data_IF_935467683765
#
_entry.id   IF_935467683765
#
_cell.length_a   1.000
_cell.length_b   1.000
_cell.length_c   1.000
_cell.angle_alpha   90.00
_cell.angle_beta   90.00
_cell.angle_gamma   90.00
#
_symmetry.space_group_name_H-M   'P 1'
#
loop_
_entity.id
_entity.type
_entity.pdbx_description
1 polymer ?
#
# COMPACT_ATOMS: atom_id res chain seq x y z
N UNK A 1 15.45 -44.09 -3.07
CA UNK A 1 14.74 -43.25 -2.35
C UNK A 1 15.69 -41.95 -1.80
N UNK A 2 15.61 -40.95 -3.03
CA UNK A 2 16.51 -39.83 -2.51
C UNK A 2 16.50 -39.54 -1.46
N UNK A 3 17.76 -39.02 -0.73
CA UNK A 3 17.66 -38.59 0.91
C UNK A 3 17.38 -37.03 0.52
N UNK A 4 16.72 -37.05 2.22
CA UNK A 4 16.42 -35.33 2.55
C UNK A 4 17.45 -34.44 1.98
N UNK A 5 18.81 -34.55 2.49
CA UNK A 5 19.83 -34.16 2.32
C UNK A 5 20.54 -33.71 1.23
N UNK A 6 20.36 -34.90 0.02
CA UNK A 6 20.48 -34.89 -1.48
C UNK A 6 19.44 -33.88 -1.91
N UNK A 7 18.10 -34.29 -1.24
CA UNK A 7 16.91 -33.13 -2.21
C UNK A 7 17.16 -31.87 -2.21
N UNK A 8 17.57 -31.22 -0.54
CA UNK A 8 17.74 -30.27 -0.55
C UNK A 8 19.67 -29.31 -1.05
N UNK A 9 20.20 -30.19 -1.13
CA UNK A 9 21.18 -29.89 -1.91
C UNK A 9 21.14 -29.57 -2.98
N UNK A 10 20.89 -30.21 -3.68
CA UNK A 10 20.40 -30.16 -5.38
C UNK A 10 19.58 -28.90 -5.53
N UNK A 11 18.57 -28.72 -4.92
CA UNK A 11 17.23 -27.64 -5.00
C UNK A 11 18.53 -26.05 -4.72
N UNK A 12 18.90 -26.00 -4.06
CA UNK A 12 19.70 -24.81 -3.54
C UNK A 12 21.04 -24.51 -4.87
N UNK A 13 21.57 -25.90 -5.18
CA UNK A 13 22.50 -25.65 -6.30
C UNK A 13 21.56 -25.09 -8.02
N UNK A 14 20.69 -25.67 -7.64
CA UNK A 14 19.55 -25.63 -8.84
C UNK A 14 18.84 -23.86 -8.83
N UNK A 15 18.41 -23.57 -7.54
CA UNK A 15 17.35 -22.31 -8.07
C UNK A 15 18.63 -20.83 -8.11
N UNK A 16 19.80 -21.14 -7.49
CA UNK A 16 20.80 -20.12 -7.59
C UNK A 16 20.34 -18.68 -8.44
N UNK A 17 20.32 -19.33 -9.91
CA UNK A 17 20.65 -18.07 -11.14
C UNK A 17 18.69 -18.74 -11.64
N UNK A 18 17.81 -18.51 -10.78
CA UNK A 18 16.35 -19.23 -11.94
C UNK A 18 15.71 -17.61 -11.54
N UNK A 19 15.05 -17.46 -12.63
CA UNK A 19 14.64 -15.91 -12.71
C UNK A 19 12.81 -16.38 -12.38
N UNK A 20 12.48 -17.73 -12.05
CA UNK A 20 10.96 -17.90 -11.54
C UNK A 20 11.45 -19.71 -11.08
N UNK A 21 10.32 -20.08 -10.10
CA UNK A 21 10.07 -20.88 -9.33
C UNK A 21 8.07 -21.17 -9.92
N UNK A 22 8.25 -22.58 -9.72
CA UNK A 22 6.64 -23.29 -9.40
C UNK A 22 6.59 -24.81 -8.87
N UNK A 23 5.36 -24.84 -8.33
CA UNK A 23 5.35 -26.38 -7.90
C UNK A 23 4.20 -27.08 -8.97
N UNK A 24 4.76 -28.47 -9.29
CA UNK A 24 4.11 -28.19 -10.76
C UNK A 24 3.33 -30.18 -9.61
N UNK A 25 2.50 -30.29 -10.19
CA UNK A 25 1.80 -31.34 -10.01
C UNK A 25 2.49 -32.77 -10.36
N UNK A 26 2.35 -33.47 -9.36
CA UNK A 26 2.77 -34.59 -9.23
C UNK A 26 2.02 -35.47 -10.67
N UNK A 27 2.58 -36.01 -11.44
CA UNK A 27 1.94 -36.72 -12.54
C UNK A 27 2.14 -38.14 -12.39
N UNK A 28 1.20 -39.07 -11.92
CA UNK A 28 1.68 -40.93 -12.47
C UNK A 28 0.73 -41.22 -13.81
N UNK A 29 1.62 -41.29 -14.60
CA UNK A 29 1.73 -42.25 -16.08
C UNK A 29 1.73 -43.54 -16.03
N UNK A 30 0.44 -44.21 -15.68
CA UNK A 30 0.59 -45.45 -15.55
C UNK A 30 1.18 -45.83 -17.18
N UNK A 31 1.53 -45.20 -18.01
CA UNK A 31 1.57 -45.89 -19.31
C UNK A 31 2.88 -45.63 -20.36
N UNK A 32 3.98 -44.50 -19.95
CA UNK A 32 5.27 -44.46 -20.19
C UNK A 32 6.41 -44.71 -19.23
N UNK A 33 7.52 -45.29 -19.47
CA UNK A 33 9.01 -45.19 -18.42
C UNK A 33 9.45 -43.69 -18.57
N UNK A 34 8.64 -42.96 -17.89
CA UNK A 34 8.83 -40.92 -17.84
C UNK A 34 9.45 -41.72 -16.59
N UNK A 35 10.78 -41.03 -16.67
CA UNK A 35 12.06 -40.65 -15.57
C UNK A 35 11.18 -39.45 -14.87
N UNK A 36 10.80 -39.93 -13.41
CA UNK A 36 10.10 -38.82 -12.13
C UNK A 36 11.16 -38.27 -12.34
N UNK A 37 10.97 -36.88 -12.07
CA UNK A 37 11.96 -36.06 -11.66
C UNK A 37 11.67 -34.89 -10.05
N UNK A 38 11.98 -35.01 -9.38
CA UNK A 38 11.33 -34.02 -7.88
C UNK A 38 11.24 -32.52 -8.11
N UNK A 39 12.87 -32.78 -9.38
CA UNK A 39 13.56 -31.01 -9.20
C UNK A 39 13.51 -30.95 -10.64
N UNK A 40 13.12 -30.44 -11.66
CA UNK A 40 13.28 -30.18 -13.30
C UNK A 40 13.44 -28.67 -13.69
N UNK A 41 14.77 -28.36 -14.24
CA UNK A 41 15.53 -27.41 -14.39
C UNK A 41 15.07 -27.09 -16.18
N UNK A 42 14.28 -25.84 -16.36
CA UNK A 42 14.51 -25.42 -17.60
C UNK A 42 14.82 -24.27 -18.00
N UNK A 43 15.83 -23.91 -18.51
CA UNK A 43 16.55 -22.69 -18.51
C UNK A 43 16.75 -21.74 -16.88
N UNK A 44 15.83 -21.08 -16.89
CA UNK A 44 15.67 -19.80 -15.91
C UNK A 44 14.74 -20.43 -14.83
N UNK A 45 13.78 -21.65 -15.21
CA UNK A 45 12.84 -21.74 -14.63
C UNK A 45 12.93 -23.03 -13.75
N UNK A 46 12.82 -23.12 -12.34
CA UNK A 46 12.63 -24.25 -11.59
C UNK A 46 11.14 -24.50 -11.42
N UNK A 47 11.11 -26.29 -11.58
CA UNK A 47 10.02 -27.06 -11.09
C UNK A 47 10.23 -27.58 -10.16
N UNK A 48 9.43 -27.70 -9.14
CA UNK A 48 9.04 -28.39 -7.75
C UNK A 48 8.20 -29.44 -8.03
N UNK A 49 8.59 -30.88 -8.14
CA UNK A 49 7.64 -31.82 -7.97
C UNK A 49 6.25 -31.69 -6.46
N UNK A 50 4.71 -31.32 -6.73
CA UNK A 50 4.26 -31.14 -5.65
C UNK A 50 4.12 -32.79 -4.44
N UNK A 51 5.24 -33.86 -5.06
CA UNK A 51 5.14 -35.09 -4.24
C UNK A 51 6.29 -35.10 -3.44
N UNK A 52 7.11 -33.98 -3.29
CA UNK A 52 8.31 -33.55 -2.33
C UNK A 52 7.47 -33.00 -1.11
N UNK A 53 6.46 -32.69 -1.12
CA UNK A 53 5.61 -31.93 0.21
C UNK A 53 5.22 -32.40 1.35
N UNK A 54 4.52 -33.85 0.43
CA UNK A 54 4.23 -35.25 2.14
C UNK A 54 5.58 -35.86 2.17
N UNK A 55 6.51 -35.81 1.67
CA UNK A 55 7.88 -36.18 2.01
C UNK A 55 9.11 -35.31 2.45
N UNK A 56 9.44 -34.80 2.27
CA UNK A 56 10.64 -33.56 2.46
C UNK A 56 9.59 -32.38 3.36
N UNK A 57 9.17 -32.20 2.83
CA UNK A 57 8.28 -31.07 3.91
C UNK A 57 7.59 -31.92 4.55
N UNK A 58 7.01 -32.37 5.23
CA UNK A 58 7.06 -33.10 6.16
C UNK A 58 8.08 -33.55 7.37
N UNK A 59 9.14 -33.85 6.76
CA UNK A 59 10.16 -34.39 7.11
C UNK A 59 10.93 -33.18 8.01
N UNK A 60 10.88 -32.45 7.38
CA UNK A 60 11.54 -30.85 7.67
C UNK A 60 11.16 -30.41 8.69
N UNK A 61 9.32 -30.51 8.59
CA UNK A 61 9.09 -29.34 9.84
C UNK A 61 9.07 -30.06 10.97
N UNK A 62 9.18 -31.49 11.08
CA UNK A 62 9.21 -32.38 12.12
C UNK A 62 10.85 -32.36 13.25
N UNK A 63 11.83 -31.36 12.02
CA UNK A 63 13.15 -31.62 12.85
C UNK A 63 12.68 -30.15 13.85
N UNK A 64 13.89 -30.49 15.15
CA UNK A 64 13.70 -29.35 15.84
C UNK A 64 14.23 -27.80 15.17
N UNK A 65 13.63 -26.33 15.73
CA UNK A 65 14.21 -25.25 14.45
C UNK A 65 15.57 -25.28 14.69
N UNK A 66 16.38 -25.33 15.68
CA UNK A 66 17.98 -25.51 15.76
C UNK A 66 18.91 -26.19 14.97
N UNK A 67 18.13 -27.38 14.08
CA UNK A 67 18.76 -28.33 13.34
C UNK A 67 18.37 -28.29 12.00
N UNK A 68 17.61 -27.07 11.55
CA UNK A 68 17.77 -26.41 10.15
C UNK A 68 18.69 -25.41 9.28
N UNK A 69 19.06 -26.47 9.02
CA UNK A 69 20.34 -25.49 7.42
C UNK A 69 19.41 -24.82 6.92
N UNK A 70 20.21 -23.86 5.79
CA UNK A 70 19.97 -22.74 5.03
C UNK A 70 18.69 -23.27 4.20
N UNK A 71 19.38 -24.50 3.23
CA UNK A 71 18.53 -25.38 2.27
C UNK A 71 17.29 -25.48 2.51
N UNK A 72 17.17 -26.02 4.63
CA UNK A 72 15.88 -26.69 4.68
C UNK A 72 15.07 -25.34 4.52
N UNK A 73 15.51 -24.36 5.74
CA UNK A 73 14.79 -22.98 5.56
C UNK A 73 14.02 -22.52 3.97
N UNK A 74 15.29 -22.37 3.00
CA UNK A 74 14.51 -22.01 1.45
C UNK A 74 13.98 -22.94 1.22
N UNK A 75 13.43 -24.14 1.10
CA UNK A 75 12.63 -24.79 0.45
C UNK A 75 11.56 -24.88 1.88
N UNK A 76 11.42 -24.18 2.74
CA UNK A 76 10.36 -24.43 3.44
C UNK A 76 9.61 -22.86 3.11
N UNK A 77 10.04 -21.81 2.92
CA UNK A 77 9.85 -20.80 2.50
C UNK A 77 9.30 -20.12 0.34
N UNK A 78 9.77 -21.45 0.14
CA UNK A 78 9.49 -21.53 -1.16
C UNK A 78 8.00 -22.38 -1.71
N UNK A 79 7.80 -22.75 -0.15
CA UNK A 79 6.63 -24.37 -0.32
C UNK A 79 5.47 -23.41 0.50
N UNK A 80 5.74 -22.78 1.43
CA UNK A 80 5.09 -22.26 1.94
C UNK A 80 5.32 -20.85 2.84
N UNK A 81 5.17 -19.80 2.32
CA UNK A 81 5.84 -18.46 2.18
C UNK A 81 5.07 -17.33 3.40
N UNK A 82 4.33 -18.36 3.73
CA UNK A 82 3.40 -17.40 5.02
C UNK A 82 3.57 -18.06 6.40
N UNK A 83 4.39 -18.45 6.42
CA UNK A 83 4.83 -19.24 7.88
C UNK A 83 5.97 -18.01 8.69
N UNK A 84 5.20 -17.07 8.98
CA UNK A 84 7.05 -16.16 10.22
C UNK A 84 7.61 -16.40 10.53
N UNK A 85 7.74 -18.02 11.12
CA UNK A 85 8.59 -18.40 11.85
C UNK A 85 9.89 -18.97 11.23
N UNK A 86 9.67 -19.43 10.02
CA UNK A 86 11.01 -19.54 8.86
C UNK A 86 11.33 -18.68 8.54
N UNK A 87 10.81 -17.46 8.31
CA UNK A 87 11.66 -16.03 7.96
C UNK A 87 12.36 -15.72 9.06
N UNK A 88 11.72 -16.01 10.68
CA UNK A 88 12.13 -15.78 11.30
C UNK A 88 13.55 -15.67 11.50
N UNK A 89 13.87 -17.47 11.36
CA UNK A 89 14.72 -18.19 11.58
C UNK A 89 15.91 -17.45 10.27
N UNK A 90 15.65 -17.48 9.03
CA UNK A 90 16.27 -17.00 7.83
C UNK A 90 16.75 -15.75 8.41
N UNK A 91 16.08 -14.50 9.34
CA UNK A 91 16.71 -13.30 9.74
C UNK A 91 17.88 -13.78 10.53
N UNK A 92 17.60 -14.80 11.68
CA UNK A 92 18.58 -15.02 12.72
C UNK A 92 20.45 -15.57 11.73
N UNK A 93 19.70 -16.49 10.87
CA UNK A 93 21.26 -16.95 10.20
C UNK A 93 21.69 -15.51 9.09
N UNK A 94 21.23 -14.40 8.44
CA UNK A 94 21.69 -13.47 8.23
C UNK A 94 22.16 -12.63 9.13
N UNK A 95 21.99 -12.24 10.11
CA UNK A 95 22.29 -11.60 11.69
C UNK A 95 23.75 -12.33 11.82
N UNK A 96 24.15 -13.76 11.93
CA UNK A 96 25.08 -14.39 11.94
C UNK A 96 25.92 -14.35 10.98
N UNK A 97 25.92 -13.71 9.68
CA UNK A 97 26.46 -14.06 8.32
C UNK A 97 26.76 -14.84 7.88
N UNK A 98 25.67 -16.30 8.09
CA UNK A 98 25.31 -17.30 7.53
C UNK A 98 25.12 -17.38 5.84
N UNK A 99 24.60 -16.17 5.86
CA UNK A 99 24.15 -16.07 4.28
C UNK A 99 23.53 -14.69 4.01
N UNK A 100 23.91 -14.37 2.33
CA UNK A 100 23.84 -13.53 1.86
C UNK A 100 22.62 -12.62 1.81
N UNK A 101 22.74 -11.31 1.96
CA UNK A 101 21.51 -10.43 1.67
C UNK A 101 21.03 -10.25 0.66
N UNK A 102 21.82 -10.14 -0.26
CA UNK A 102 21.45 -9.75 -1.60
C UNK A 102 20.62 -10.80 -2.05
N UNK A 103 21.42 -12.31 -2.44
CA UNK A 103 20.40 -13.51 -2.55
C UNK A 103 19.42 -13.99 -1.76
N UNK A 104 19.19 -13.62 -0.48
CA UNK A 104 17.99 -13.30 0.06
C UNK A 104 16.62 -12.67 -0.85
N UNK A 105 17.73 -11.10 -1.18
CA UNK A 105 16.01 -10.07 -1.73
C UNK A 105 16.47 -11.15 -3.44
N UNK A 106 17.25 -12.09 -3.46
CA UNK A 106 16.42 -12.64 -4.93
C UNK A 106 15.38 -13.65 -4.41
N UNK A 107 15.99 -14.55 -3.25
CA UNK A 107 14.72 -15.64 -3.22
C UNK A 107 12.98 -15.13 -2.98
N UNK A 108 13.10 -13.99 -2.28
CA UNK A 108 11.96 -13.11 -1.97
C UNK A 108 11.43 -13.12 -3.32
N UNK A 109 11.81 -12.46 -4.07
CA UNK A 109 11.54 -12.21 -5.56
C UNK A 109 11.13 -13.20 -6.29
N UNK A 110 11.85 -14.11 -5.95
CA UNK A 110 11.27 -15.48 -6.67
C UNK A 110 9.97 -16.24 -5.91
N UNK A 111 9.97 -15.81 -4.85
CA UNK A 111 8.63 -16.32 -3.98
C UNK A 111 7.59 -15.56 -4.09
N UNK A 112 7.50 -13.79 -4.32
CA UNK A 112 6.70 -13.07 -4.64
C UNK A 112 6.42 -12.92 -6.45
N UNK A 113 7.16 -13.95 -7.31
CA UNK A 113 6.51 -14.35 -8.11
C UNK A 113 5.23 -15.43 -8.20
N UNK A 114 5.87 -16.73 -7.33
CA UNK A 114 4.38 -17.28 -7.73
C UNK A 114 3.64 -17.20 -6.56
N UNK A 115 4.01 -16.42 -5.49
CA UNK A 115 2.82 -16.41 -4.44
C UNK A 115 2.96 -15.00 -4.00
N UNK A 116 1.80 -14.09 -5.18
CA UNK A 116 2.08 -12.74 -5.14
C UNK A 116 1.32 -12.14 -4.09
N UNK A 117 0.69 -12.64 -3.32
CA UNK A 117 -0.28 -12.17 -2.53
C UNK A 117 -0.21 -12.43 -1.03
N UNK A 118 1.38 -13.17 -0.73
CA UNK A 118 2.18 -13.50 0.20
C UNK A 118 2.87 -12.32 0.85
N UNK A 119 2.49 -11.62 1.84
CA UNK A 119 3.06 -10.26 2.87
C UNK A 119 3.96 -10.59 3.79
N UNK A 120 4.72 -11.96 4.00
CA UNK A 120 5.91 -12.04 5.03
C UNK A 120 6.90 -11.85 4.14
N UNK A 121 6.73 -12.38 2.65
CA UNK A 121 8.08 -12.15 1.72
C UNK A 121 8.62 -10.68 1.96
N UNK A 122 7.62 -9.68 1.23
CA UNK A 122 7.87 -8.37 1.66
C UNK A 122 8.33 -7.51 3.05
N UNK A 123 7.62 -8.19 3.73
CA UNK A 123 8.13 -8.06 5.31
C UNK A 123 9.56 -8.44 5.98
N UNK A 124 9.83 -9.06 5.38
CA UNK A 124 10.87 -9.93 4.79
C UNK A 124 12.21 -9.16 4.04
N UNK A 125 11.80 -8.70 3.09
CA UNK A 125 12.33 -7.76 2.12
C UNK A 125 12.79 -5.93 3.16
N UNK A 126 11.38 -6.13 3.38
CA UNK A 126 11.58 -4.55 4.38
C UNK A 126 12.60 -4.50 5.50
N UNK A 127 12.49 -5.85 6.14
CA UNK A 127 13.99 -5.72 6.90
C UNK A 127 15.38 -6.19 6.82
N UNK A 128 15.32 -6.75 5.38
CA UNK A 128 16.79 -6.65 4.99
C UNK A 128 17.30 -5.31 4.60
N UNK A 129 16.40 -4.99 4.20
CA UNK A 129 16.56 -3.11 3.52
C UNK A 129 17.08 -2.55 4.71
N UNK A 130 15.98 -2.62 5.79
CA UNK A 130 16.36 -1.41 6.85
C UNK A 130 17.73 -1.98 7.49
N UNK A 131 17.99 -3.26 7.69
CA UNK A 131 19.11 -3.90 7.72
C UNK A 131 20.05 -3.50 7.50
N UNK A 132 20.54 -3.88 6.24
CA UNK A 132 21.95 -4.13 5.78
C UNK A 132 21.83 -3.23 4.36
N UNK A 133 20.97 -2.30 3.62
CA UNK A 133 21.02 -1.87 2.30
C UNK A 133 20.03 -0.11 3.00
N UNK A 134 20.23 0.08 3.54
CA UNK A 134 19.51 1.62 4.31
C UNK A 134 19.87 2.86 4.06
N UNK A 135 21.19 2.61 3.09
CA UNK A 135 22.03 4.06 2.81
C UNK A 135 22.71 3.43 1.73
N UNK A 136 22.24 1.89 1.30
CA UNK A 136 22.50 1.42 -0.50
C UNK A 136 21.71 2.12 -1.62
N UNK A 137 21.89 3.59 -1.94
CA UNK A 137 21.19 4.25 -3.19
C UNK A 137 20.89 3.36 -4.39
N UNK A 138 21.85 2.66 -4.82
CA UNK A 138 21.63 1.49 -6.00
C UNK A 138 20.86 0.62 -5.62
N UNK A 139 20.77 -0.16 -4.36
CA UNK A 139 19.71 -1.70 -4.12
C UNK A 139 18.43 -0.49 -3.95
N UNK A 140 18.40 0.54 -2.98
CA UNK A 140 17.03 1.16 -2.88
C UNK A 140 16.12 1.51 -4.46
N UNK A 141 16.98 1.76 -5.67
CA UNK A 141 16.27 2.48 -6.68
C UNK A 141 16.11 0.69 -7.66
N UNK A 142 16.57 -0.31 -7.28
CA UNK A 142 16.72 -1.61 -7.57
C UNK A 142 15.14 -1.98 -7.40
N UNK A 143 14.74 -1.83 -5.57
CA UNK A 143 13.26 -2.48 -5.15
C UNK A 143 12.49 -1.43 -4.94
N UNK A 144 12.84 0.10 -5.42
CA UNK A 144 11.29 0.48 -5.87
C UNK A 144 11.21 0.12 -7.60
N UNK A 145 12.00 -0.11 -8.54
CA UNK A 145 11.54 -0.90 -9.82
C UNK A 145 11.16 -2.07 -9.53
N UNK A 146 11.35 -2.82 -8.59
CA UNK A 146 11.12 -4.09 -8.23
C UNK A 146 9.49 -4.11 -7.74
N UNK A 147 9.42 -3.09 -6.97
CA UNK A 147 7.98 -2.54 -6.15
C UNK A 147 6.98 -2.35 -7.50
N UNK A 148 7.42 -1.79 -8.45
CA UNK A 148 6.66 -1.21 -9.91
C UNK A 148 6.21 -2.69 -10.48
N UNK A 149 7.32 -3.36 -11.10
CA UNK A 149 6.93 -4.95 -11.62
C UNK A 149 5.35 -5.78 -10.64
N UNK A 150 5.51 -5.68 -9.68
CA UNK A 150 4.80 -6.54 -8.84
C UNK A 150 3.30 -5.63 -8.62
N UNK A 151 3.48 -4.45 -7.88
CA UNK A 151 2.27 -3.90 -8.39
C UNK A 151 1.51 -4.13 -9.83
N UNK A 152 2.52 -3.69 -10.69
CA UNK A 152 1.88 -4.22 -12.05
C UNK A 152 1.38 -5.45 -12.52
N UNK A 153 1.88 -6.86 -12.20
CA UNK A 153 1.52 -7.97 -12.14
C UNK A 153 0.52 -8.48 -11.08
N UNK A 154 0.27 -7.76 -9.86
CA UNK A 154 -0.90 -7.71 -9.08
C UNK A 154 -1.08 -6.68 -8.32
N UNK A 155 -2.41 -6.01 -8.83
CA UNK A 155 -3.15 -5.32 -8.68
C UNK A 155 -3.81 -5.01 -7.12
N UNK A 156 -3.80 -3.84 -6.40
CA UNK A 156 -4.25 -3.81 -5.10
C UNK A 156 -3.35 -4.70 -4.32
N UNK A 157 -2.25 -5.09 -4.34
CA UNK A 157 -1.46 -5.46 -2.88
C UNK A 157 -1.08 -4.39 -2.58
N UNK A 158 -1.56 -3.87 -1.34
CA UNK A 158 -1.24 -3.31 -0.15
C UNK A 158 -0.36 -3.42 0.84
N UNK A 159 0.30 -4.46 0.50
CA UNK A 159 1.88 -4.70 0.90
C UNK A 159 2.98 -4.06 0.34
N UNK A 160 2.79 -3.89 -1.17
CA UNK A 160 3.45 -3.52 -1.79
C UNK A 160 3.88 -2.04 -2.02
N UNK A 161 2.89 -1.40 -1.57
CA UNK A 161 2.60 0.39 -1.08
C UNK A 161 3.18 0.59 0.38
N UNK A 162 3.14 -0.46 1.44
CA UNK A 162 3.46 -0.44 2.40
C UNK A 162 5.28 -0.61 2.14
N UNK A 163 5.26 -1.25 1.46
CA UNK A 163 6.80 -1.44 0.99
C UNK A 163 7.58 -0.17 0.62
N UNK A 164 6.82 0.07 -0.72
CA UNK A 164 7.27 1.09 -0.97
C UNK A 164 7.28 2.74 -0.10
N UNK A 165 6.31 2.62 0.75
CA UNK A 165 6.21 4.31 1.56
C UNK A 165 7.49 3.92 2.50
N UNK A 166 7.94 2.44 2.82
CA UNK A 166 8.96 2.28 3.80
C UNK A 166 10.21 2.75 2.95
N UNK A 167 10.73 2.34 1.36
CA UNK A 167 11.74 2.54 0.72
C UNK A 167 11.72 4.30 0.36
N UNK A 168 10.66 4.83 0.45
CA UNK A 168 10.88 6.10 -0.01
C UNK A 168 11.33 7.37 1.30
N UNK A 169 11.00 6.74 2.35
CA UNK A 169 11.64 7.11 3.28
C UNK A 169 13.37 7.28 3.78
N UNK A 170 14.04 6.26 3.09
CA UNK A 170 15.55 6.13 2.74
C UNK A 170 16.14 7.09 1.74
N UNK A 171 14.89 7.95 1.03
CA UNK A 171 15.40 8.43 -0.26
C UNK A 171 15.15 10.11 0.39
N UNK A 172 16.19 11.20 -0.27
CA UNK A 172 15.90 12.41 -0.51
C UNK A 172 14.44 12.66 -0.78
N UNK A 173 13.94 13.95 -0.72
CA UNK A 173 12.62 14.37 -0.95
C UNK A 173 12.21 14.53 -2.73
N UNK A 174 13.89 15.26 -3.68
CA UNK A 174 14.17 14.78 -5.21
C UNK A 174 13.36 13.65 -5.64
N UNK A 175 13.31 12.62 -4.84
CA UNK A 175 12.70 11.07 -4.81
C UNK A 175 11.06 11.37 -4.99
N UNK A 176 10.64 11.76 -3.58
CA UNK A 176 9.68 11.85 -3.51
C UNK A 176 9.09 12.51 -4.62
N UNK A 177 9.62 13.91 -5.30
CA UNK A 177 8.72 14.86 -6.14
C UNK A 177 8.58 13.89 -7.40
N UNK A 178 9.75 13.00 -8.10
CA UNK A 178 9.51 11.94 -8.72
C UNK A 178 8.97 10.88 -8.96
N UNK A 179 8.41 10.29 -7.52
CA UNK A 179 7.97 8.97 -7.14
C UNK A 179 6.37 9.46 -7.23
N UNK A 180 5.75 10.68 -6.56
CA UNK A 180 4.68 11.57 -6.72
C UNK A 180 3.87 11.43 -8.06
N UNK A 181 5.43 12.18 -9.14
CA UNK A 181 4.80 12.19 -10.75
C UNK A 181 4.46 10.44 -11.67
N UNK A 182 5.40 9.86 -10.97
CA UNK A 182 4.90 8.20 -11.19
C UNK A 182 3.91 7.70 -10.73
N UNK A 183 3.39 7.74 -9.90
CA UNK A 183 2.11 7.12 -8.81
C UNK A 183 1.08 8.54 -9.37
N UNK A 184 1.23 9.75 -10.19
CA UNK A 184 0.43 10.57 -10.64
C UNK A 184 -0.05 9.50 -12.43
N UNK A 185 1.17 9.60 -12.40
CA UNK A 185 0.95 8.17 -13.82
C UNK A 185 0.23 6.89 -13.60
N UNK A 186 0.57 6.07 -12.85
CA UNK A 186 0.00 4.68 -12.38
C UNK A 186 -1.76 5.60 -12.01
N UNK A 187 -1.83 6.44 -11.24
CA UNK A 187 -3.27 6.74 -10.96
C UNK A 187 -4.02 6.81 -12.22
N UNK A 188 -3.66 7.54 -13.49
CA UNK A 188 -3.94 7.86 -14.87
C UNK A 188 -4.37 6.85 -15.46
N UNK A 189 -3.66 5.69 -15.34
CA UNK A 189 -4.17 4.18 -15.61
C UNK A 189 -5.17 3.44 -14.73
N UNK A 190 -4.90 3.50 -13.63
CA UNK A 190 -5.66 2.56 -12.21
C UNK A 190 -6.07 3.97 -11.68
N UNK A 191 -7.46 4.51 -11.94
CA UNK A 191 -8.23 5.76 -11.21
C UNK A 191 -8.92 5.51 -9.75
N UNK A 192 -9.13 4.14 -9.89
CA UNK A 192 -9.84 3.37 -8.31
C UNK A 192 -8.98 2.73 -7.59
N UNK A 193 -7.20 2.76 -7.70
CA UNK A 193 -6.82 1.80 -7.12
C UNK A 193 -6.69 2.81 -6.10
N UNK A 194 -7.17 2.05 -4.80
CA UNK A 194 -7.00 2.67 -3.14
C UNK A 194 -5.96 2.73 -2.74
N UNK A 195 -4.98 1.84 -3.13
CA UNK A 195 -3.35 1.95 -2.69
C UNK A 195 -2.53 3.55 -3.24
N UNK A 196 -2.95 3.33 -4.26
CA UNK A 196 -2.22 4.37 -4.74
C UNK A 196 -2.67 5.91 -4.47
N UNK A 197 -4.45 5.86 -4.46
CA UNK A 197 -4.38 7.34 -3.65
C UNK A 197 -3.94 7.27 -2.55
N UNK A 198 -3.84 6.47 -1.15
CA UNK A 198 -3.29 6.03 -0.02
C UNK A 198 -2.01 6.71 -0.58
N UNK A 199 -1.10 6.50 -1.41
CA UNK A 199 0.46 6.44 -1.52
C UNK A 199 0.79 8.20 -1.67
N UNK A 200 -0.10 8.46 -2.72
CA UNK A 200 -0.22 10.33 -2.65
C UNK A 200 -0.68 11.00 -1.26
N UNK A 201 -1.46 10.39 -0.90
CA UNK A 201 -1.79 11.70 0.39
C UNK A 201 -1.01 11.47 1.65
N UNK A 202 0.75 10.23 1.82
CA UNK A 202 1.33 10.53 2.35
C UNK A 202 2.45 11.07 2.04
N UNK A 203 2.86 10.60 0.58
CA UNK A 203 4.00 11.95 -0.14
C UNK A 203 3.75 13.42 0.40
N UNK A 204 2.53 13.85 -0.11
CA UNK A 204 1.76 14.99 -0.16
C UNK A 204 1.82 15.31 1.36
N UNK A 205 1.65 14.42 2.59
CA UNK A 205 2.11 15.12 3.94
C UNK A 205 3.56 15.20 4.15
N UNK A 206 4.24 14.03 3.69
CA UNK A 206 5.70 14.07 3.90
C UNK A 206 6.66 14.75 3.37
N UNK A 207 6.27 15.43 2.20
CA UNK A 207 6.87 16.69 0.98
C UNK A 207 6.89 17.90 1.90
N UNK A 208 5.64 17.96 2.59
CA UNK A 208 5.02 19.11 3.78
C UNK A 208 5.86 19.03 5.11
N UNK A 209 6.32 17.93 5.72
CA UNK A 209 7.42 18.01 6.98
C UNK A 209 8.47 17.85 6.71
N UNK A 210 8.90 17.00 5.40
CA UNK A 210 10.80 17.79 5.17
C UNK A 210 11.22 19.35 4.58
N UNK A 211 10.21 20.09 4.61
CA UNK A 211 10.86 21.59 4.54
C UNK A 211 10.60 21.87 3.21
N UNK A 212 9.97 20.85 1.79
CA UNK A 212 10.81 21.00 0.89
C UNK A 212 10.13 21.96 0.10
N UNK A 213 8.82 21.97 1.02
CA UNK A 213 7.47 22.87 0.08
C UNK A 213 7.70 23.57 1.17
N UNK A 214 7.64 25.18 0.90
CA UNK A 214 7.22 26.34 1.04
C UNK A 214 5.68 26.53 1.76
N UNK A 215 4.77 27.00 2.30
CA UNK A 215 3.31 26.77 2.65
C UNK A 215 2.52 27.32 1.07
N UNK A 216 3.11 28.38 0.55
CA UNK A 216 2.48 28.53 -0.72
C UNK A 216 2.69 27.71 -2.04
N UNK A 217 3.66 26.54 -1.74
CA UNK A 217 4.09 25.78 -2.91
C UNK A 217 2.97 24.13 -2.52
N UNK A 218 3.39 24.17 -1.24
CA UNK A 218 2.31 23.21 -0.82
C UNK A 218 0.51 23.45 -1.04
N UNK A 219 0.40 24.24 -0.60
CA UNK A 219 -1.39 24.96 -0.73
C UNK A 219 -1.35 24.17 -2.45
N UNK A 220 -0.57 25.46 -3.27
CA UNK A 220 -0.61 24.94 -4.67
C UNK A 220 -0.95 23.46 -4.98
N UNK A 221 0.31 22.61 -4.51
CA UNK A 221 0.45 21.25 -4.87
C UNK A 221 -0.78 20.46 -4.42
N UNK A 222 -1.76 20.58 -3.18
CA UNK A 222 -3.02 20.28 -2.75
C UNK A 222 -3.71 20.54 -3.48
N UNK A 223 -3.94 21.78 -4.12
CA UNK A 223 -5.55 22.68 -5.04
C UNK A 223 -4.93 21.41 -6.36
N UNK A 224 -3.77 21.29 -6.82
CA UNK A 224 -3.62 20.45 -7.82
C UNK A 224 -4.10 19.20 -7.43
N UNK A 225 -4.01 18.26 -6.78
CA UNK A 225 -4.61 17.12 -6.51
C UNK A 225 -6.22 17.07 -5.95
N UNK A 226 -6.54 18.62 -5.05
CA UNK A 226 -7.75 18.59 -5.63
C UNK A 226 -8.85 18.88 -6.32
N UNK A 227 -8.12 19.23 -7.73
CA UNK A 227 -9.18 19.09 -8.83
C UNK A 227 -8.86 17.45 -9.42
N UNK A 228 -7.75 17.01 -9.14
CA UNK A 228 -7.16 15.74 -10.09
C UNK A 228 -8.42 14.80 -9.61
N UNK A 229 -8.51 14.76 -8.23
CA UNK A 229 -9.75 13.72 -7.63
C UNK A 229 -10.72 14.09 -7.63
N UNK A 230 -11.02 15.91 -7.55
CA UNK A 230 -12.76 15.86 -8.27
C UNK A 230 -12.78 15.44 -9.86
N UNK A 231 -12.03 15.75 -10.40
CA UNK A 231 -12.36 15.10 -11.99
C UNK A 231 -12.55 13.67 -11.81
N UNK A 232 -11.65 12.80 -11.37
CA UNK A 232 -12.13 11.32 -10.77
C UNK A 232 -12.87 10.79 -10.45
N UNK A 233 -13.65 11.69 -9.65
CA UNK A 233 -15.39 11.71 -8.83
C UNK A 233 -16.24 11.63 -9.90
N UNK A 234 -15.68 13.08 -11.21
CA UNK A 234 -17.21 12.65 -11.63
C UNK A 234 -17.16 11.34 -12.50
N UNK A 235 -16.23 11.07 -12.92
CA UNK A 235 -16.34 9.44 -13.57
C UNK A 235 -16.20 8.29 -12.63
N UNK A 236 -16.07 8.28 -11.04
CA UNK A 236 -16.00 7.57 -10.22
C UNK A 236 -16.75 7.71 -8.84
N UNK A 237 -17.97 7.77 -9.00
CA UNK A 237 -18.67 9.13 -7.87
C UNK A 237 -18.72 7.81 -7.09
N UNK A 238 -19.05 6.32 -7.09
CA UNK A 238 -19.32 5.53 -5.76
C UNK A 238 -17.92 4.96 -5.07
N UNK A 239 -16.71 5.52 -5.47
CA UNK A 239 -15.15 4.65 -4.86
C UNK A 239 -15.46 5.63 -3.99
N UNK A 240 -15.18 5.21 -2.42
CA UNK A 240 -15.03 5.76 -1.61
C UNK A 240 -13.66 6.22 -0.94
N UNK A 241 -12.35 5.49 -1.60
CA UNK A 241 -11.04 5.99 -1.86
C UNK A 241 -11.12 6.91 -1.73
N UNK A 242 -11.53 7.99 -3.23
CA UNK A 242 -11.30 9.05 -3.80
C UNK A 242 -11.85 10.22 -2.87
N UNK A 243 -13.13 9.65 -2.59
CA UNK A 243 -13.67 10.83 -1.09
C UNK A 243 -12.78 11.05 -0.09
N UNK A 244 -12.48 9.64 0.79
CA UNK A 244 -11.41 9.83 1.21
C UNK A 244 -9.97 10.28 1.02
N UNK A 245 -9.67 10.56 -0.04
CA UNK A 245 -8.50 10.91 -0.01
C UNK A 245 -8.88 12.80 -0.58
N UNK A 246 -9.75 12.86 -1.03
CA UNK A 246 -10.68 14.19 -1.43
C UNK A 246 -10.78 15.28 0.07
N UNK A 247 -11.07 14.66 1.00
CA UNK A 247 -11.44 14.51 2.34
C UNK A 247 -10.28 14.80 3.02
N UNK A 248 -8.75 14.14 3.02
CA UNK A 248 -7.71 14.25 3.51
C UNK A 248 -7.17 15.55 2.55
N UNK A 249 -7.22 15.93 2.05
CA UNK A 249 -6.49 17.50 0.82
C UNK A 249 -6.93 18.47 1.26
N UNK A 250 -8.50 18.56 1.76
CA UNK A 250 -9.23 19.50 2.24
C UNK A 250 -8.80 19.54 3.83
N UNK A 251 -8.63 18.22 5.04
CA UNK A 251 -8.52 18.77 5.92
C UNK A 251 -6.55 19.29 6.17
N UNK A 252 -5.57 19.10 4.72
CA UNK A 252 -4.73 19.44 4.58
C UNK A 252 -4.48 20.67 4.57
N UNK A 253 -5.03 21.53 3.36
CA UNK A 253 -5.20 23.14 2.85
C UNK A 253 -5.97 23.28 4.23
N UNK A 254 -6.65 23.53 4.82
CA UNK A 254 -7.60 23.94 6.31
C UNK A 254 -6.42 23.80 7.36
N UNK A 255 -5.62 23.14 7.40
CA UNK A 255 -4.39 23.16 8.58
C UNK A 255 -2.92 23.97 7.86
N UNK A 256 -2.83 24.06 6.97
CA UNK A 256 -2.08 25.32 6.27
C UNK A 256 -2.67 26.75 6.47
N UNK A 257 -3.85 26.86 6.52
CA UNK A 257 -4.76 28.44 6.60
C UNK A 257 -4.30 28.96 7.48
N UNK A 258 -4.90 27.86 9.07
CA UNK A 258 -4.48 28.85 10.47
C UNK A 258 -4.48 30.23 11.24
N UNK A 259 -5.22 31.34 9.90
CA UNK A 259 -5.53 31.60 10.47
C UNK A 259 -7.39 32.08 10.11
N UNK A 260 -8.04 32.91 10.86
CA UNK A 260 -9.15 32.60 11.26
C UNK A 260 -10.15 33.72 10.17
N UNK A 261 -10.20 33.19 8.58
CA UNK A 261 -11.25 33.26 8.54
C UNK A 261 -11.42 32.16 7.29
N UNK A 262 -12.64 31.74 7.09
CA UNK A 262 -12.96 30.88 6.02
C UNK A 262 -12.97 31.35 4.97
N UNK A 263 -11.66 31.87 4.35
CA UNK A 263 -11.63 32.49 2.91
C UNK A 263 -11.11 31.39 2.31
N UNK A 264 -11.45 30.25 1.54
CA UNK A 264 -10.93 29.59 0.52
C UNK A 264 -10.38 30.45 0.16
N UNK A 265 -9.30 30.33 -1.20
CA UNK A 265 -8.61 30.86 -2.19
C UNK A 265 -10.04 31.71 -2.52
N UNK A 266 -9.98 32.96 -2.79
CA UNK A 266 -11.93 33.50 -3.32
C UNK A 266 -11.14 33.23 -5.72
N UNK A 267 -10.49 32.01 -5.79
CA UNK A 267 -10.20 31.98 -6.91
C UNK A 267 -10.85 30.48 -7.53
N UNK A 268 -11.71 29.63 -6.94
CA UNK A 268 -12.39 28.90 -7.62
C UNK A 268 -13.78 28.60 -7.21
N UNK A 269 -14.53 29.64 -8.22
CA UNK A 269 -15.81 29.68 -7.97
C UNK A 269 -16.72 28.39 -8.88
N UNK A 270 -15.67 27.55 -9.27
CA UNK A 270 -16.04 26.31 -9.37
C UNK A 270 -16.57 25.24 -8.46
N UNK A 271 -15.96 24.88 -7.57
CA UNK A 271 -15.93 23.66 -6.88
C UNK A 271 -17.17 24.02 -6.17
N UNK A 272 -18.82 23.58 -6.28
CA UNK A 272 -19.83 23.74 -5.10
C UNK A 272 -19.28 22.90 -3.93
N UNK A 273 -18.54 21.65 -3.71
CA UNK A 273 -18.39 21.45 -2.43
C UNK A 273 -17.26 22.33 -1.33
N UNK A 274 -16.41 23.03 -2.12
CA UNK A 274 -15.39 23.81 -1.27
C UNK A 274 -16.69 25.19 -1.01
N UNK A 275 -17.26 25.86 -1.60
CA UNK A 275 -18.21 26.71 -1.30
C UNK A 275 -18.65 26.25 0.04
N UNK A 276 -19.83 25.34 -0.14
CA UNK A 276 -20.67 24.01 0.80
C UNK A 276 -20.30 24.40 2.14
N UNK A 277 -18.82 23.80 2.48
CA UNK A 277 -17.72 23.32 3.23
C UNK A 277 -17.47 24.78 3.86
N UNK A 278 -17.31 25.79 3.47
CA UNK A 278 -16.91 26.95 3.74
C UNK A 278 -18.22 27.84 4.82
N UNK A 279 -19.51 27.89 3.68
CA UNK A 279 -20.63 28.19 4.23
C UNK A 279 -21.28 27.56 5.84
N UNK A 280 -21.19 25.78 5.76
CA UNK A 280 -21.15 25.03 7.21
C UNK A 280 -20.17 25.40 7.82
N UNK A 281 -19.14 25.40 8.09
CA UNK A 281 -17.95 26.11 8.68
C UNK A 281 -18.80 27.20 9.62
N UNK A 282 -18.82 28.36 8.77
CA UNK A 282 -19.36 29.64 9.02
C UNK A 282 -20.82 29.49 10.12
N UNK A 283 -21.28 28.69 9.67
CA UNK A 283 -23.09 28.44 10.05
C UNK A 283 -22.61 27.50 11.47
N UNK A 284 -21.95 26.83 11.63
CA UNK A 284 -21.42 26.18 12.89
C UNK A 284 -20.78 27.18 14.28
N UNK A 285 -19.88 27.53 13.53
CA UNK A 285 -18.86 28.46 14.63
C UNK A 285 -20.16 29.89 14.63
N UNK A 286 -20.92 30.87 13.90
CA UNK A 286 -21.24 31.74 14.50
C UNK A 286 -22.29 31.21 15.26
N UNK A 287 -23.27 30.24 14.62
CA UNK A 287 -24.35 30.37 15.30
C UNK A 287 -24.56 29.23 16.63
N UNK A 288 -23.53 28.68 16.83
CA UNK A 288 -22.86 27.51 18.29
C UNK A 288 -23.69 25.98 17.99
N UNK A 289 -24.02 25.81 16.69
CA UNK A 289 -24.45 24.51 16.54
C UNK A 289 -23.64 23.25 16.71
N UNK A 290 -23.60 22.47 16.94
CA UNK A 290 -22.90 21.33 17.53
C UNK A 290 -23.26 20.02 16.75
N UNK A 291 -21.92 19.89 16.07
CA UNK A 291 -22.16 18.44 14.93
C UNK A 291 -22.61 17.28 15.32
N UNK A 292 -22.64 17.09 16.94
CA UNK A 292 -22.68 15.77 17.10
C UNK A 292 -24.35 16.12 17.86
N UNK A 293 -25.11 16.98 17.48
CA UNK A 293 -26.95 16.49 17.28
C UNK A 293 -27.29 16.14 16.80
N UNK A 294 -26.56 15.87 15.04
CA UNK A 294 -27.03 15.01 13.84
C UNK A 294 -26.56 13.93 14.10
N UNK A 295 -27.65 12.67 14.79
CA UNK A 295 -27.57 11.51 15.17
C UNK A 295 -27.37 10.19 13.55
N UNK A 296 -28.00 11.22 12.37
CA UNK A 296 -27.67 10.65 11.35
C UNK A 296 -27.72 11.11 10.08
N UNK A 297 -26.96 10.95 8.80
CA UNK A 297 -26.47 11.84 7.82
C UNK A 297 -27.81 12.17 7.27
N UNK A 298 -29.42 11.75 7.01
CA UNK A 298 -30.58 12.34 6.70
C UNK A 298 -30.89 13.36 7.92
N UNK A 299 -30.91 13.50 9.22
CA UNK A 299 -30.98 14.69 10.13
C UNK A 299 -30.06 15.78 9.59
N UNK A 300 -28.78 15.60 9.14
CA UNK A 300 -27.86 16.51 8.54
C UNK A 300 -28.78 16.88 7.31
N UNK A 301 -28.52 16.56 6.94
CA UNK A 301 -29.25 16.76 5.18
C UNK A 301 -30.50 17.77 5.17
N UNK A 302 -31.07 17.30 6.50
CA UNK A 302 -32.64 18.08 6.93
C UNK A 302 -32.09 19.66 6.99
N UNK A 303 -31.18 19.53 8.06
CA UNK A 303 -30.76 20.78 8.06
C UNK A 303 -29.91 21.80 7.29
N UNK A 304 -29.16 21.19 5.96
CA UNK A 304 -28.76 21.77 5.25
C UNK A 304 -29.82 22.37 4.21
N UNK A 305 -30.92 21.25 3.81
CA UNK A 305 -32.27 21.73 3.00
C UNK A 305 -32.50 22.76 3.82
N UNK A 306 -33.03 22.67 5.12
CA UNK A 306 -33.88 23.87 6.27
C UNK A 306 -32.89 25.75 5.96
N UNK A 307 -31.41 24.98 5.90
CA UNK A 307 -30.66 26.22 6.02
C UNK A 307 -30.48 26.74 4.39
N UNK A 308 -31.02 26.17 3.26
CA UNK A 308 -30.85 26.71 1.96
C UNK A 308 -29.40 25.80 1.40
N UNK A 309 -29.19 24.85 1.69
CA UNK A 309 -27.44 24.63 1.24
C UNK A 309 -27.45 23.56 0.55
N UNK A 310 -28.79 22.67 0.41
CA UNK A 310 -28.91 22.03 -0.83
C UNK A 310 -30.46 21.91 -0.79
N UNK A 311 -30.81 21.11 -2.18
CA UNK A 311 -32.26 20.72 -2.66
C UNK A 311 -33.04 19.93 -2.10
N UNK A 312 -33.71 19.53 -1.79
CA UNK A 312 -34.75 18.31 -0.96
C UNK A 312 -33.92 16.97 -0.76
N UNK A 313 -33.70 17.02 0.25
CA UNK A 313 -32.99 15.13 0.70
C UNK A 313 -33.46 13.95 -0.57
N UNK A 314 -34.92 14.00 -1.05
CA UNK A 314 -35.48 13.18 -1.86
C UNK A 314 -34.94 13.37 -3.09
N UNK A 315 -34.79 14.54 -3.94
CA UNK A 315 -34.55 14.62 -4.90
C UNK A 315 -32.80 14.89 -4.93
N UNK A 316 -31.86 14.28 -3.60
CA UNK A 316 -30.37 14.25 -3.99
C UNK A 316 -30.18 12.87 -4.79
N UNK A 317 -29.64 12.78 -5.66
CA UNK A 317 -28.63 11.52 -6.56
C UNK A 317 -27.90 10.92 -5.36
N UNK A 318 -27.49 9.82 -5.69
CA UNK A 318 -26.56 8.95 -4.66
C UNK A 318 -25.56 9.65 -4.53
N UNK A 319 -24.87 10.20 -5.50
CA UNK A 319 -23.36 10.90 -5.69
C UNK A 319 -23.61 12.29 -4.73
N UNK A 320 -24.66 12.91 -4.53
CA UNK A 320 -24.80 14.17 -3.71
C UNK A 320 -24.82 13.74 -2.15
N UNK A 321 -26.12 12.55 -1.76
CA UNK A 321 -25.60 12.17 -0.48
C UNK A 321 -24.62 11.54 -0.15
N UNK A 322 -23.60 10.77 -1.06
CA UNK A 322 -22.32 10.48 -0.48
C UNK A 322 -21.05 11.79 -0.54
N UNK A 323 -21.65 13.27 -1.37
CA UNK A 323 -21.22 14.30 -0.98
C UNK A 323 -21.06 14.34 -0.40
N UNK A 324 -22.12 15.11 0.51
CA UNK A 324 -22.44 15.39 1.93
C UNK A 324 -22.50 14.27 2.87
N UNK A 325 -22.37 13.59 2.76
CA UNK A 325 -21.88 12.45 4.00
C UNK A 325 -20.64 13.02 4.31
N UNK A 326 -19.56 12.86 3.19
CA UNK A 326 -18.08 13.22 3.61
C UNK A 326 -18.53 15.16 4.46
N UNK A 327 -18.95 15.81 3.46
CA UNK A 327 -18.83 17.52 4.09
C UNK A 327 -19.01 17.03 5.75
N UNK A 328 -20.54 16.26 6.09
CA UNK A 328 -20.93 16.32 7.42
C UNK A 328 -19.29 15.54 8.21
N UNK A 329 -19.06 14.59 7.68
CA UNK A 329 -17.53 14.35 8.07
C UNK A 329 -16.47 14.79 8.52
N UNK A 330 -16.21 15.57 7.44
CA UNK A 330 -14.64 16.77 8.02
C UNK A 330 -15.67 18.18 8.96
N UNK A 331 -17.10 18.26 8.81
CA UNK A 331 -17.55 19.46 9.69
C UNK A 331 -17.36 19.04 11.20
N UNK A 332 -17.62 17.59 11.66
CA UNK A 332 -17.69 17.03 12.35
C UNK A 332 -15.71 17.06 13.10
N UNK A 333 -14.92 16.75 12.13
CA UNK A 333 -13.10 16.84 12.78
C UNK A 333 -13.17 18.29 12.68
N UNK A 334 -13.26 19.21 12.05
CA UNK A 334 -12.86 20.06 12.16
C UNK A 334 -13.68 21.26 13.49
N UNK A 335 -14.91 21.01 13.77
CA UNK A 335 -15.57 21.64 14.69
C UNK A 335 -15.38 21.44 16.32
N UNK A 336 -15.01 19.78 16.42
CA UNK A 336 -14.57 19.46 17.36
C UNK A 336 -13.21 19.76 18.04
N UNK A 337 -12.38 19.64 16.29
CA UNK A 337 -11.13 20.02 16.82
C UNK A 337 -10.70 21.53 17.51
N UNK A 338 -11.51 22.80 17.44
CA UNK A 338 -11.40 23.89 17.36
C UNK A 338 -12.16 24.13 19.11
N UNK A 339 -13.41 23.43 19.20
CA UNK A 339 -13.78 23.32 21.10
C UNK A 339 -12.68 22.92 21.72
N UNK A 340 -11.83 22.27 21.15
CA UNK A 340 -10.67 21.07 22.31
C UNK A 340 -9.48 22.37 22.27
N UNK A 341 -9.40 23.19 21.36
CA UNK A 341 -8.47 24.06 21.63
C UNK A 341 -8.60 25.32 21.81
N UNK A 342 -10.12 25.95 22.73
CA UNK A 342 -10.97 26.79 22.95
C UNK A 342 -10.80 26.91 24.03
N UNK A 343 -10.88 25.59 24.74
CA UNK A 343 -10.75 25.16 26.20
C UNK A 343 -9.49 25.87 27.12
N UNK A 344 -9.78 26.59 27.76
CA UNK A 344 -7.86 26.92 28.62
C UNK A 344 -7.57 25.86 29.33
#
# INVERSE_FOLDING_TARGET
MIQTDEFIERLFEYIQDCKEYDILPHVTDEFDDIIHHLLKRSDTALAICSCTLPIFYCEIIQKPLKLLGNGDLLFLVLVNPNTATFWNCRRRALLKGDMCPKRELHYTKLILGTHPRSNEPLYHRLWIMKTFYSTDHDVIMNEFSFSDHLAHNYRAHYAVWQYRRFLIQLLESEHMMRDLSATETWLKCHPTDSSGWSYVDFLLQRLQKVNHLDRVKAQSLLHTYLGIVTETLELYPERECLWMFKRNILVQLWRLDHSMVLRPPITDETDATNRILGCLIALFTSRRYNTRSFHSVTAFLNFCYSNGLCTHPSDLQWQDVLRWRHLFFLLRQTVDTDIRSSSP
#
